data_IF_269425533225
#
_entry.id   IF_269425533225
#
_cell.length_a   1.000
_cell.length_b   1.000
_cell.length_c   1.000
_cell.angle_alpha   90.00
_cell.angle_beta   90.00
_cell.angle_gamma   90.00
#
_symmetry.space_group_name_H-M   'P 1'
#
loop_
_entity.id
_entity.type
_entity.pdbx_description
1 polymer ?
#
# COMPACT_ATOMS: atom_id res chain seq x y z
N UNK A 1 12.21 -16.48 59.45
CA UNK A 1 11.38 -16.99 57.90
C UNK A 1 10.26 -17.23 57.48
N UNK A 2 9.48 -17.30 58.30
CA UNK A 2 8.20 -17.06 57.76
C UNK A 2 7.68 -15.91 57.71
N UNK A 3 7.77 -14.56 57.87
CA UNK A 3 7.72 -13.22 57.90
C UNK A 3 8.32 -12.73 56.97
N UNK A 4 9.35 -13.27 56.52
CA UNK A 4 10.15 -12.63 55.78
C UNK A 4 9.73 -13.30 53.78
N UNK A 5 9.28 -14.22 54.11
CA UNK A 5 8.17 -15.12 52.90
C UNK A 5 7.19 -14.45 52.55
N UNK A 6 6.17 -14.11 53.67
CA UNK A 6 5.24 -13.29 53.61
C UNK A 6 5.63 -12.59 53.16
N UNK A 7 6.17 -11.20 53.31
CA UNK A 7 5.93 -10.35 52.76
C UNK A 7 6.50 -9.98 51.65
N UNK A 8 7.61 -10.86 50.81
CA UNK A 8 8.28 -11.24 49.86
C UNK A 8 7.29 -11.38 48.81
N UNK A 9 6.08 -12.74 48.96
CA UNK A 9 4.77 -13.17 48.69
C UNK A 9 3.78 -11.86 48.28
N UNK A 10 3.41 -11.09 49.57
CA UNK A 10 2.94 -10.07 49.29
C UNK A 10 3.12 -9.11 48.39
N UNK A 11 4.50 -8.56 48.15
CA UNK A 11 4.83 -7.78 47.27
C UNK A 11 4.93 -8.45 46.05
N UNK A 12 5.19 -9.27 45.75
CA UNK A 12 5.02 -9.90 44.13
C UNK A 12 3.68 -10.33 43.50
N UNK A 13 2.89 -10.00 44.82
CA UNK A 13 0.83 -10.45 44.07
C UNK A 13 0.53 -9.15 44.00
N UNK A 14 1.57 -8.17 44.98
CA UNK A 14 0.62 -6.50 44.65
C UNK A 14 1.32 -6.07 42.98
N UNK A 15 2.28 -6.40 42.92
CA UNK A 15 3.13 -5.82 42.07
C UNK A 15 3.00 -6.73 40.56
N UNK A 16 2.51 -7.96 40.71
CA UNK A 16 1.54 -9.13 39.78
C UNK A 16 0.10 -8.28 39.48
N UNK A 17 -0.41 -7.75 40.60
CA UNK A 17 -1.96 -7.98 40.09
C UNK A 17 -2.16 -6.11 39.70
N UNK A 18 -1.26 -5.41 39.99
CA UNK A 18 -0.95 -4.16 39.15
C UNK A 18 -0.82 -4.00 37.53
N UNK A 19 0.20 -5.07 37.22
CA UNK A 19 0.58 -5.20 35.80
C UNK A 19 -0.88 -6.19 35.14
N UNK A 20 -1.60 -6.68 35.72
CA UNK A 20 -2.92 -7.51 35.14
C UNK A 20 -3.86 -6.50 35.15
N UNK A 21 -4.04 -5.33 35.53
CA UNK A 21 -4.88 -4.74 35.54
C UNK A 21 -4.32 -3.60 34.76
N UNK A 22 -3.97 -3.49 33.62
CA UNK A 22 -4.06 -2.39 32.77
C UNK A 22 -4.75 -2.87 31.31
N UNK A 23 -6.17 -2.44 31.54
CA UNK A 23 -7.08 -2.59 30.34
C UNK A 23 -6.39 -1.38 29.53
N UNK A 24 -5.68 -1.71 28.54
CA UNK A 24 -5.36 -1.15 27.26
C UNK A 24 -6.32 -1.92 25.83
N UNK A 25 -7.68 -1.51 25.89
CA UNK A 25 -7.86 -0.75 24.70
C UNK A 25 -7.91 0.54 24.54
N UNK A 26 -7.11 1.42 23.60
CA UNK A 26 -7.21 2.50 23.72
C UNK A 26 -8.18 2.65 22.29
N UNK A 27 -9.31 3.03 22.69
CA UNK A 27 -10.54 3.48 21.83
C UNK A 27 -10.59 5.33 21.90
N UNK A 28 -10.15 5.93 21.23
CA UNK A 28 -10.78 7.70 21.13
C UNK A 28 -9.84 7.32 19.17
N UNK A 29 -10.01 7.31 18.38
CA UNK A 29 -9.87 7.59 17.26
C UNK A 29 -11.05 7.12 16.08
N UNK A 30 -10.74 7.72 14.76
CA UNK A 30 -12.04 7.37 13.91
C UNK A 30 -12.55 6.58 13.90
N UNK A 31 -13.98 6.38 14.47
CA UNK A 31 -14.82 4.87 14.76
C UNK A 31 -16.32 5.82 13.58
N UNK A 32 -15.87 5.37 12.48
CA UNK A 32 -16.97 5.79 11.62
C UNK A 32 -18.00 4.56 11.65
N UNK A 33 -19.52 4.99 11.76
CA UNK A 33 -20.44 3.77 11.44
C UNK A 33 -20.33 3.83 9.98
N UNK A 34 -19.57 3.93 9.35
CA UNK A 34 -19.08 3.35 7.93
C UNK A 34 -18.62 2.24 8.06
N UNK A 35 -17.76 1.96 9.01
CA UNK A 35 -16.75 0.49 8.94
C UNK A 35 -16.78 0.35 10.74
N UNK A 36 -17.53 -0.23 11.01
CA UNK A 36 -17.23 -0.65 12.33
C UNK A 36 -16.13 -1.51 12.32
N UNK A 37 -16.03 -1.89 13.51
CA UNK A 37 -15.36 -3.27 13.65
C UNK A 37 -13.55 -2.94 13.75
N UNK A 38 -12.95 -4.10 14.11
CA UNK A 38 -11.28 -4.19 14.11
C UNK A 38 -10.88 -4.18 12.47
N UNK A 39 -10.17 -4.20 12.17
CA UNK A 39 -9.13 -4.79 11.25
C UNK A 39 -8.29 -6.30 11.26
N UNK A 40 -9.09 -6.76 10.50
CA UNK A 40 -8.56 -8.17 9.98
C UNK A 40 -7.17 -8.37 9.51
N UNK A 41 -6.31 -8.89 10.49
CA UNK A 41 -5.04 -9.34 9.71
C UNK A 41 -4.73 -10.76 9.97
N UNK A 42 -4.25 -11.82 8.67
CA UNK A 42 -4.42 -12.65 9.00
C UNK A 42 -2.95 -13.37 9.72
N UNK A 43 -2.85 -13.76 10.78
CA UNK A 43 -1.65 -14.81 11.21
C UNK A 43 -0.76 -15.25 10.48
N UNK A 44 0.45 -15.31 10.25
CA UNK A 44 1.33 -15.21 11.54
C UNK A 44 2.01 -13.20 11.53
N UNK A 45 1.07 -12.61 10.95
CA UNK A 45 1.30 -10.89 11.01
C UNK A 45 0.47 -10.68 12.12
N UNK A 46 1.54 -9.64 12.47
CA UNK A 46 0.85 -8.68 13.53
C UNK A 46 0.59 -7.60 12.76
N UNK A 47 -0.76 -7.27 13.50
CA UNK A 47 -1.14 -5.41 13.39
C UNK A 47 -1.09 -4.71 14.52
N UNK A 48 -1.13 -3.90 14.36
CA UNK A 48 -0.79 -2.85 16.16
C UNK A 48 -2.15 -1.97 15.57
N UNK A 49 -3.04 -1.39 16.47
CA UNK A 49 -3.59 -0.21 15.92
C UNK A 49 -2.78 1.32 16.16
N UNK A 50 -2.81 2.12 14.53
CA UNK A 50 -1.96 3.30 15.07
C UNK A 50 -2.96 4.16 15.26
N UNK A 51 -2.92 5.47 16.24
CA UNK A 51 -3.32 6.85 15.78
C UNK A 51 -2.54 7.53 14.67
N UNK A 52 -3.42 7.95 13.41
CA UNK A 52 -2.90 8.53 12.47
C UNK A 52 -3.97 9.84 12.08
N UNK A 53 -4.32 10.15 13.53
CA UNK A 53 -5.42 10.88 12.95
C UNK A 53 -4.42 12.95 12.88
N UNK A 54 -3.05 12.27 13.08
CA UNK A 54 -2.56 13.85 12.99
C UNK A 54 -1.68 14.19 11.76
N UNK A 55 -2.12 12.98 10.55
CA UNK A 55 -0.90 13.15 9.73
C UNK A 55 -2.44 13.53 8.70
N UNK A 56 -3.55 13.47 9.12
CA UNK A 56 -4.90 14.30 8.17
C UNK A 56 -5.02 12.99 7.32
N UNK A 57 -6.26 13.54 6.46
CA UNK A 57 -6.91 12.96 5.38
C UNK A 57 -6.21 14.09 4.33
N UNK A 58 -6.17 13.85 2.89
CA UNK A 58 -6.60 14.06 1.83
C UNK A 58 -8.25 14.70 1.48
N UNK A 59 -7.68 15.95 1.26
CA UNK A 59 -9.14 17.01 1.35
C UNK A 59 -10.54 16.25 0.35
N UNK A 60 -10.33 14.92 -0.27
CA UNK A 60 -11.39 14.91 -0.42
C UNK A 60 -11.48 13.08 -0.02
N UNK A 61 -10.93 13.18 0.75
CA UNK A 61 -10.85 11.72 1.19
C UNK A 61 -11.54 11.75 2.78
N UNK A 62 -12.33 11.01 3.34
CA UNK A 62 -12.61 11.60 5.24
C UNK A 62 -11.92 9.85 5.45
N UNK A 63 -11.26 10.21 6.62
CA UNK A 63 -10.10 9.48 7.29
C UNK A 63 -11.42 8.41 8.04
N UNK A 64 -11.24 7.04 8.16
CA UNK A 64 -12.78 6.20 8.26
C UNK A 64 -12.73 5.17 9.71
N UNK A 65 -11.47 5.18 9.58
CA UNK A 65 -10.60 3.96 10.56
C UNK A 65 -9.21 4.90 11.44
N UNK A 66 -8.57 4.24 12.92
CA UNK A 66 -7.63 3.99 12.73
C UNK A 66 -6.33 3.91 11.58
N UNK A 67 -5.09 3.53 11.96
CA UNK A 67 -4.16 3.11 11.16
C UNK A 67 -3.85 1.67 11.69
N UNK A 68 -3.35 0.31 10.76
CA UNK A 68 -2.93 -0.33 11.00
C UNK A 68 -1.45 -0.64 10.85
N UNK A 69 -0.57 -1.11 11.86
CA UNK A 69 0.65 -1.21 11.48
C UNK A 69 0.84 -2.88 11.08
N UNK A 70 0.76 -3.07 10.04
CA UNK A 70 2.01 -4.48 10.14
C UNK A 70 2.93 -4.79 10.21
N UNK A 71 3.48 -6.06 10.93
CA UNK A 71 4.85 -6.33 10.49
C UNK A 71 5.51 -6.92 9.46
N UNK A 72 5.20 -7.51 8.39
CA UNK A 72 4.86 -8.42 7.12
C UNK A 72 3.94 -7.94 5.99
N UNK A 73 3.93 -8.05 5.10
CA UNK A 73 2.94 -8.76 3.88
C UNK A 73 1.36 -9.39 4.29
N UNK A 74 0.43 -8.97 3.99
CA UNK A 74 -0.53 -9.66 4.65
C UNK A 74 -1.74 -8.79 3.37
N UNK A 75 -2.87 -10.02 3.49
CA UNK A 75 -4.17 -9.41 3.33
C UNK A 75 -5.16 -8.39 4.20
N UNK A 76 -4.98 -7.60 4.72
CA UNK A 76 -5.48 -6.86 5.57
C UNK A 76 -7.08 -6.43 5.22
N UNK A 77 -8.36 -6.51 5.66
CA UNK A 77 -9.63 -6.49 5.40
C UNK A 77 -10.18 -5.25 6.91
N UNK A 78 -10.74 -4.64 6.74
CA UNK A 78 -11.79 -4.14 7.69
C UNK A 78 -13.08 -4.18 7.12
N UNK A 79 -14.16 -4.14 7.92
CA UNK A 79 -15.86 -4.05 7.62
C UNK A 79 -15.75 -2.72 7.62
N UNK A 80 -16.86 -2.59 5.98
CA UNK A 80 -16.92 -1.35 5.74
C UNK A 80 -18.41 -1.32 5.29
N UNK A 81 -19.56 -1.23 5.65
CA UNK A 81 -20.96 -0.96 5.91
C UNK A 81 -21.32 -0.24 4.79
N UNK A 82 -20.18 0.82 4.77
CA UNK A 82 -20.40 2.42 3.72
C UNK A 82 -20.35 1.47 2.54
N UNK A 83 -20.18 0.69 2.05
CA UNK A 83 -19.99 -0.10 0.62
C UNK A 83 -21.51 0.24 0.08
N UNK A 84 -22.87 -0.43 1.07
CA UNK A 84 -23.73 -0.71 0.82
C UNK A 84 -24.68 0.77 0.79
N UNK A 85 -23.86 1.87 0.73
CA UNK A 85 -24.86 3.05 0.56
C UNK A 85 -24.19 3.86 0.16
N UNK A 86 -23.30 3.44 -1.05
CA UNK A 86 -22.86 4.32 -2.41
C UNK A 86 -21.73 5.47 -1.74
N UNK A 87 -20.74 4.25 -0.80
CA UNK A 87 -19.36 5.08 -0.01
C UNK A 87 -18.48 3.87 -0.71
N UNK A 88 -16.97 4.68 -1.36
CA UNK A 88 -15.99 4.29 -1.32
C UNK A 88 -14.78 4.00 -0.96
N UNK A 89 -15.00 2.35 -0.45
CA UNK A 89 -13.85 2.95 0.43
C UNK A 89 -12.19 2.84 -0.30
N UNK A 90 -11.74 3.12 0.36
CA UNK A 90 -9.81 3.22 -0.34
C UNK A 90 -9.32 2.69 1.07
N UNK A 91 -8.32 1.84 0.73
CA UNK A 91 -7.25 1.28 2.20
C UNK A 91 -5.81 1.66 1.65
N UNK A 92 -5.25 3.22 2.27
CA UNK A 92 -4.37 3.38 1.55
C UNK A 92 -2.84 3.67 2.88
N UNK A 93 -2.00 3.37 2.57
CA UNK A 93 -0.39 3.19 3.32
C UNK A 93 -0.02 4.51 3.40
N UNK A 94 0.78 4.38 4.40
CA UNK A 94 1.46 5.62 5.18
C UNK A 94 2.72 5.47 4.95
N UNK A 95 3.31 6.31 3.59
CA UNK A 95 4.72 6.28 3.10
C UNK A 95 5.32 8.11 3.36
N UNK A 96 6.17 8.14 3.94
CA UNK A 96 6.99 9.48 4.49
C UNK A 96 6.12 10.49 4.77
N UNK A 97 4.81 10.29 5.75
CA UNK A 97 4.38 10.85 5.68
C UNK A 97 2.82 11.16 5.16
N UNK A 98 3.09 10.82 3.53
CA UNK A 98 2.04 10.84 3.18
C UNK A 98 0.88 9.52 2.75
N UNK A 99 -0.07 9.79 2.32
CA UNK A 99 -1.10 8.65 1.84
C UNK A 99 -1.24 8.07 0.51
N UNK A 100 -0.25 6.81 0.24
CA UNK A 100 -0.49 6.20 -1.14
C UNK A 100 -1.67 5.28 -1.38
N UNK A 101 -2.08 5.09 -2.47
CA UNK A 101 -3.30 4.12 -2.58
C UNK A 101 -2.95 2.80 -2.45
N UNK A 102 -3.52 2.12 -2.13
CA UNK A 102 -3.52 0.49 -2.24
C UNK A 102 -4.55 0.20 -3.20
N UNK A 103 -4.78 -1.08 -3.48
CA UNK A 103 -5.92 -1.34 -4.19
C UNK A 103 -6.91 -2.27 -3.38
N UNK A 104 -7.75 -1.61 -3.27
CA UNK A 104 -8.84 -1.79 -2.57
C UNK A 104 -10.01 -2.71 -2.93
N UNK A 105 -10.45 -3.95 -2.72
CA UNK A 105 -11.32 -4.76 -3.10
C UNK A 105 -12.67 -4.27 -2.19
N UNK A 106 -13.84 -4.40 -2.54
CA UNK A 106 -14.74 -4.27 -1.45
C UNK A 106 -15.57 -5.34 -1.90
N UNK A 107 -15.76 -6.30 -0.86
CA UNK A 107 -16.35 -7.56 -1.66
C UNK A 107 -17.48 -8.32 0.26
N UNK A 108 -18.34 -8.77 -0.28
CA UNK A 108 -19.67 -9.54 0.70
C UNK A 108 -18.46 -9.95 1.46
N UNK A 109 -18.21 -10.44 2.65
CA UNK A 109 -17.25 -11.82 3.57
C UNK A 109 -18.69 -12.63 2.89
N UNK A 110 -17.85 -14.16 2.72
CA UNK A 110 -18.11 -15.44 2.77
C UNK A 110 -19.20 -15.76 3.88
N UNK A 111 -19.95 -16.80 3.62
CA UNK A 111 -20.85 -17.44 5.05
C UNK A 111 -20.01 -17.89 5.80
N UNK A 112 -20.64 -17.68 7.11
CA UNK A 112 -21.85 -17.61 7.89
C UNK A 112 -21.86 -15.97 7.96
N UNK A 113 -21.06 -15.29 7.55
CA UNK A 113 -21.16 -13.35 7.60
C UNK A 113 -21.69 -13.16 6.75
N UNK A 114 -22.67 -13.44 6.00
CA UNK A 114 -23.65 -12.63 4.82
C UNK A 114 -24.03 -11.22 5.59
N UNK A 115 -24.09 -10.49 4.43
CA UNK A 115 -24.44 -9.50 4.44
C UNK A 115 -23.40 -8.10 4.87
N UNK A 116 -22.47 -8.61 4.97
CA UNK A 116 -21.27 -7.93 5.68
C UNK A 116 -20.19 -7.60 4.53
N UNK A 117 -19.84 -5.94 4.11
CA UNK A 117 -19.11 -5.62 2.89
C UNK A 117 -17.71 -5.51 4.07
N UNK A 118 -16.21 -5.73 3.41
CA UNK A 118 -14.86 -6.02 3.89
C UNK A 118 -14.85 -4.79 2.99
N UNK A 119 -13.85 -4.27 3.14
CA UNK A 119 -12.86 -3.74 2.15
C UNK A 119 -11.23 -3.83 2.21
N UNK A 120 -10.93 -4.74 1.73
CA UNK A 120 -9.68 -5.42 1.64
C UNK A 120 -8.78 -4.97 0.62
N UNK A 121 -7.27 -5.23 1.41
CA UNK A 121 -6.40 -4.96 0.79
C UNK A 121 -5.03 -5.85 0.43
N UNK A 122 -5.04 -6.54 -0.14
CA UNK A 122 -3.10 -7.26 -0.01
C UNK A 122 -2.10 -6.05 0.00
N UNK A 123 -1.81 -6.08 0.90
CA UNK A 123 -0.52 -5.22 1.43
C UNK A 123 1.11 -5.97 0.97
N UNK A 124 1.84 -5.87 0.67
CA UNK A 124 3.39 -6.34 -0.15
C UNK A 124 4.55 -6.01 0.69
N UNK A 125 4.05 -4.76 2.09
CA UNK A 125 5.49 -4.50 2.67
C UNK A 125 4.29 -3.96 3.77
N UNK A 126 5.51 -4.26 5.06
CA UNK A 126 5.25 -3.84 6.34
C UNK A 126 5.10 -2.45 6.56
N UNK A 127 3.88 -2.43 7.21
CA UNK A 127 3.76 -0.40 7.28
C UNK A 127 2.55 -0.04 7.94
N UNK A 128 2.48 1.10 8.09
CA UNK A 128 0.94 1.50 8.10
C UNK A 128 0.07 2.16 7.56
N UNK A 129 -1.06 1.29 7.58
CA UNK A 129 -2.21 1.71 6.51
C UNK A 129 -3.53 1.91 7.25
N UNK A 130 -4.36 2.65 6.61
CA UNK A 130 -5.78 2.97 6.58
C UNK A 130 -6.52 3.04 6.01
N UNK A 131 -7.97 3.04 6.61
CA UNK A 131 -9.18 2.86 5.47
C UNK A 131 -9.84 4.49 5.32
N UNK A 132 -10.13 5.00 4.43
CA UNK A 132 -10.45 6.37 3.84
C UNK A 132 -11.76 5.41 2.68
N UNK A 133 -12.77 6.91 3.01
CA UNK A 133 -13.86 6.73 2.12
C UNK A 133 -14.01 8.25 1.64
N UNK A 134 -15.39 8.17 0.26
CA UNK A 134 -15.45 8.91 -0.12
C UNK A 134 -17.19 8.51 -0.61
N UNK A 135 -18.23 9.68 -0.67
CA UNK A 135 -19.12 9.48 -1.39
C UNK A 135 -19.35 9.65 -3.03
N UNK A 136 -19.72 8.65 -3.30
CA UNK A 136 -19.74 8.36 -4.77
C UNK A 136 -21.06 7.50 -5.11
N UNK A 137 -21.80 7.49 -6.11
CA UNK A 137 -23.06 7.55 -6.78
C UNK A 137 -22.63 7.04 -8.02
N UNK A 138 -22.29 5.11 -8.12
CA UNK A 138 -21.51 4.98 -9.45
C UNK A 138 -22.71 5.35 -10.59
N UNK A 139 -22.02 5.53 -11.52
CA UNK A 139 -22.74 6.25 -13.34
C UNK A 139 -22.67 4.96 -13.99
N UNK A 140 -23.30 4.81 -15.10
CA UNK A 140 -22.75 3.91 -16.07
C UNK A 140 -21.51 3.89 -16.83
N UNK A 141 -20.50 5.59 -16.59
CA UNK A 141 -19.06 4.97 -17.18
C UNK A 141 -18.47 4.48 -15.75
N UNK A 142 -18.70 4.41 -14.50
CA UNK A 142 -18.29 3.61 -13.80
C UNK A 142 -18.28 2.30 -13.65
N UNK A 143 -19.42 1.59 -14.27
CA UNK A 143 -19.54 0.49 -14.60
C UNK A 143 -18.69 -0.33 -15.70
N UNK A 144 -18.44 1.06 -16.97
CA UNK A 144 -17.82 0.64 -18.00
C UNK A 144 -16.02 0.43 -17.58
N UNK A 145 -15.95 1.01 -16.73
CA UNK A 145 -14.55 1.16 -16.37
C UNK A 145 -13.67 -0.24 -15.61
N UNK A 146 -15.18 -0.52 -14.64
CA UNK A 146 -14.57 -2.30 -13.64
C UNK A 146 -14.28 -2.80 -15.47
N UNK A 147 -14.46 -2.64 -16.34
CA UNK A 147 -14.61 -4.05 -17.56
C UNK A 147 -13.34 -3.06 -18.67
N UNK A 148 -12.83 -1.90 -18.28
CA UNK A 148 -12.13 -1.35 -19.41
C UNK A 148 -11.10 -0.82 -18.64
N UNK A 149 -10.24 -0.90 -17.71
CA UNK A 149 -9.09 -0.36 -17.08
C UNK A 149 -8.22 -0.20 -18.23
N UNK A 150 -8.33 1.32 -18.90
CA UNK A 150 -7.20 1.64 -19.67
C UNK A 150 -6.64 3.56 -18.80
N UNK A 151 -5.77 3.45 -19.05
CA UNK A 151 -4.36 4.62 -18.78
C UNK A 151 -4.86 6.00 -18.24
N UNK A 152 -3.81 6.32 -17.16
CA UNK A 152 -3.49 7.26 -16.45
C UNK A 152 -2.05 7.34 -16.08
N UNK A 153 -1.38 8.76 -15.95
CA UNK A 153 0.15 8.42 -15.36
C UNK A 153 0.26 8.38 -14.35
N UNK A 154 1.41 8.17 -14.10
CA UNK A 154 2.18 7.66 -12.89
C UNK A 154 2.28 5.84 -12.37
N UNK A 155 1.83 4.89 -13.10
CA UNK A 155 2.00 3.82 -13.10
C UNK A 155 3.18 2.90 -12.17
N UNK A 156 4.41 4.03 -11.75
CA UNK A 156 5.21 3.72 -11.01
C UNK A 156 4.85 2.78 -9.56
N UNK A 157 5.37 1.89 -8.72
CA UNK A 157 4.86 1.33 -7.53
C UNK A 157 5.58 2.22 -6.90
N UNK A 158 6.40 3.36 -6.82
CA UNK A 158 6.53 4.37 -5.88
C UNK A 158 7.27 5.44 -6.64
N UNK A 159 7.92 6.62 -5.76
CA UNK A 159 8.70 7.73 -6.56
C UNK A 159 7.22 8.85 -7.08
N UNK A 160 8.65 9.77 -7.21
CA UNK A 160 7.67 11.10 -7.63
C UNK A 160 8.15 11.27 -9.25
N UNK A 161 6.82 11.44 -9.85
CA UNK A 161 7.05 11.24 -11.48
C UNK A 161 7.80 12.63 -11.40
N UNK A 162 8.95 12.62 -12.92
CA UNK A 162 9.60 13.84 -13.02
C UNK A 162 9.70 13.52 -14.63
N UNK A 163 9.66 14.44 -15.42
CA UNK A 163 10.04 14.72 -16.69
C UNK A 163 11.42 14.43 -17.11
N UNK A 164 11.63 13.85 -18.29
CA UNK A 164 12.63 13.50 -18.55
C UNK A 164 13.31 14.09 -19.86
N UNK A 165 14.69 14.87 -19.89
CA UNK A 165 15.35 15.73 -20.74
C UNK A 165 16.19 14.89 -21.17
N UNK A 166 16.02 14.00 -22.66
CA UNK A 166 16.78 13.40 -23.50
C UNK A 166 17.68 13.63 -23.82
N UNK A 167 17.23 15.23 -24.12
CA UNK A 167 18.97 16.18 -25.03
C UNK A 167 19.85 16.52 -23.84
N UNK A 168 19.42 16.34 -22.50
CA UNK A 168 20.74 16.48 -21.77
C UNK A 168 21.67 15.73 -20.87
N UNK A 169 20.75 14.50 -21.07
CA UNK A 169 20.93 12.96 -20.39
C UNK A 169 21.05 12.09 -21.70
N UNK A 170 21.34 11.63 -22.53
CA UNK A 170 20.69 11.00 -23.96
C UNK A 170 20.87 9.61 -23.74
N UNK A 171 20.05 8.82 -24.17
CA UNK A 171 19.73 7.09 -24.21
C UNK A 171 20.66 6.65 -25.10
N UNK A 172 20.81 5.68 -25.63
CA UNK A 172 21.30 4.87 -26.64
C UNK A 172 19.89 5.10 -27.90
N UNK A 173 20.18 5.20 -28.93
CA UNK A 173 19.44 5.42 -30.28
C UNK A 173 18.45 4.16 -30.10
N UNK A 174 18.66 2.97 -30.07
CA UNK A 174 17.94 1.62 -30.06
C UNK A 174 17.06 1.47 -28.82
N UNK A 175 17.28 2.42 -27.88
CA UNK A 175 16.49 2.81 -26.76
C UNK A 175 15.63 3.30 -26.44
N UNK A 176 14.35 3.06 -25.98
CA UNK A 176 13.39 3.56 -25.90
C UNK A 176 12.47 4.09 -24.65
N UNK A 177 12.21 5.04 -24.32
CA UNK A 177 11.67 4.86 -22.69
C UNK A 177 10.70 5.13 -22.74
N UNK A 178 10.00 4.26 -22.12
CA UNK A 178 8.65 3.52 -21.37
C UNK A 178 7.66 5.00 -20.85
N UNK A 179 8.19 5.20 -20.32
CA UNK A 179 7.32 5.95 -18.79
C UNK A 179 8.25 7.34 -19.08
N UNK A 180 7.70 8.27 -18.21
CA UNK A 180 8.32 9.22 -17.81
C UNK A 180 9.46 8.77 -16.33
N UNK A 181 10.33 9.73 -16.28
CA UNK A 181 11.25 9.02 -14.96
C UNK A 181 10.29 9.39 -13.05
N UNK A 182 10.79 8.62 -12.75
CA UNK A 182 10.45 8.87 -11.22
C UNK A 182 11.69 8.81 -10.26
N UNK A 183 11.75 9.99 -9.34
CA UNK A 183 12.19 10.42 -8.54
C UNK A 183 12.22 9.44 -7.38
N UNK A 184 13.50 9.01 -6.38
CA UNK A 184 13.25 8.26 -5.26
C UNK A 184 14.12 8.76 -4.64
N UNK A 185 13.59 8.66 -3.19
CA UNK A 185 14.55 9.26 -1.94
C UNK A 185 15.43 8.22 -1.62
N UNK A 186 15.19 6.94 -1.17
CA UNK A 186 15.53 6.14 -0.50
C UNK A 186 15.90 4.43 -1.15
N UNK A 187 16.59 3.52 -0.64
CA UNK A 187 16.58 2.22 -1.27
C UNK A 187 15.24 1.54 -1.14
N UNK A 188 15.03 1.22 -2.21
CA UNK A 188 13.45 0.30 -2.06
C UNK A 188 13.25 -0.70 -3.75
N UNK A 189 12.57 -1.75 -4.04
CA UNK A 189 11.79 -1.81 -5.24
C UNK A 189 10.82 -0.50 -5.57
N UNK A 190 10.95 -0.77 -7.14
CA UNK A 190 10.24 0.02 -8.43
C UNK A 190 9.89 -1.02 -8.90
N UNK A 191 8.42 -0.63 -9.67
CA UNK A 191 7.83 -1.60 -10.39
C UNK A 191 7.38 -0.35 -11.34
N UNK A 192 6.94 -0.83 -12.95
CA UNK A 192 5.88 -0.06 -13.52
C UNK A 192 5.29 -0.81 -14.60
N UNK A 193 3.87 -0.95 -14.95
CA UNK A 193 3.48 -1.31 -15.81
C UNK A 193 4.31 -2.07 -17.00
N UNK A 194 4.10 -3.15 -17.57
CA UNK A 194 4.85 -3.40 -19.07
C UNK A 194 3.83 -4.91 -19.61
N UNK A 195 3.25 -4.20 -20.71
CA UNK A 195 2.53 -4.84 -21.92
C UNK A 195 3.22 -6.03 -22.10
N UNK A 196 3.92 -7.37 -21.42
CA UNK A 196 4.14 -8.67 -22.35
C UNK A 196 2.85 -9.15 -23.77
N UNK A 197 2.88 -8.18 -24.26
CA UNK A 197 2.14 -8.28 -25.59
C UNK A 197 3.15 -9.07 -27.19
N UNK A 198 4.22 -8.19 -26.97
CA UNK A 198 5.42 -8.66 -28.15
C UNK A 198 6.44 -9.86 -27.44
N UNK A 199 6.35 -11.28 -28.12
CA UNK A 199 7.58 -12.01 -28.07
C UNK A 199 8.86 -11.70 -27.78
N UNK A 200 9.22 -10.74 -28.92
CA UNK A 200 10.27 -9.77 -28.98
C UNK A 200 10.76 -8.35 -28.14
N UNK A 201 9.92 -8.41 -27.14
CA UNK A 201 10.34 -7.19 -26.92
C UNK A 201 10.11 -7.38 -25.12
N UNK A 202 11.97 -6.57 -25.76
CA UNK A 202 12.91 -6.52 -23.71
C UNK A 202 12.41 -5.09 -23.31
N UNK A 203 12.04 -5.21 -21.53
CA UNK A 203 12.19 -3.82 -20.83
C UNK A 203 13.35 -4.01 -19.84
N UNK A 204 13.70 -2.91 -19.63
CA UNK A 204 14.53 -2.55 -18.32
C UNK A 204 14.78 -1.32 -17.66
N UNK A 205 14.42 -1.87 -16.40
CA UNK A 205 14.49 -0.41 -15.33
C UNK A 205 16.20 0.05 -15.47
N UNK A 206 16.66 1.45 -15.59
CA UNK A 206 18.12 1.71 -15.70
C UNK A 206 17.54 3.37 -14.67
N UNK A 207 18.53 3.32 -13.97
CA UNK A 207 19.11 4.61 -13.38
C UNK A 207 19.65 5.28 -13.76
N UNK A 208 19.32 7.10 -13.81
CA UNK A 208 20.99 8.31 -14.36
C UNK A 208 21.25 8.57 -13.17
N UNK A 209 23.06 8.07 -13.43
CA UNK A 209 24.14 8.24 -12.51
C UNK A 209 25.01 8.94 -13.75
N UNK A 210 25.64 10.29 -12.67
CA UNK A 210 26.68 10.69 -13.40
C UNK A 210 26.44 11.22 -15.11
N UNK A 211 24.85 11.12 -15.81
CA UNK A 211 24.63 11.49 -16.84
C UNK A 211 24.07 10.44 -17.20
N UNK A 212 24.81 9.30 -17.20
CA UNK A 212 24.35 8.15 -17.74
C UNK A 212 23.39 6.77 -17.32
N UNK A 213 22.30 6.54 -18.29
CA UNK A 213 21.32 5.44 -18.02
C UNK A 213 22.41 4.55 -17.46
N UNK A 214 22.50 3.83 -16.21
CA UNK A 214 23.38 2.74 -16.07
C UNK A 214 21.59 1.15 -15.49
N UNK A 215 21.62 0.10 -16.06
CA UNK A 215 20.89 -0.88 -16.03
C UNK A 215 20.68 -1.45 -14.52
N UNK A 216 20.10 -1.77 -14.25
CA UNK A 216 19.26 -2.27 -13.51
C UNK A 216 18.99 -3.72 -13.36
N UNK A 217 19.69 -4.98 -12.56
CA UNK A 217 18.56 -6.04 -12.73
C UNK A 217 16.85 -6.22 -12.54
N UNK A 218 16.26 -6.36 -13.52
CA UNK A 218 14.77 -6.12 -13.77
C UNK A 218 14.36 -7.72 -13.72
N UNK A 219 13.58 -7.17 -12.95
CA UNK A 219 12.84 -8.68 -13.22
C UNK A 219 11.20 -8.69 -13.19
N UNK A 220 10.46 -9.49 -13.69
CA UNK A 220 9.46 -9.59 -14.50
C UNK A 220 8.34 -10.03 -13.61
N UNK A 221 7.40 -10.18 -13.30
CA UNK A 221 6.14 -10.69 -12.56
C UNK A 221 4.67 -9.67 -12.65
N UNK A 222 3.85 -10.63 -12.33
CA UNK A 222 2.63 -9.93 -12.69
C UNK A 222 2.14 -9.25 -10.96
N UNK A 223 1.98 -8.07 -11.04
CA UNK A 223 1.96 -7.63 -9.43
C UNK A 223 0.23 -7.18 -9.04
N UNK A 224 -0.38 -8.37 -8.55
CA UNK A 224 -1.72 -8.20 -8.05
C UNK A 224 -2.71 -6.37 -7.59
N UNK A 225 -1.54 -5.59 -7.45
CA UNK A 225 -1.58 -4.48 -6.07
C UNK A 225 -1.46 -3.59 -7.68
N UNK A 226 -1.51 -3.32 -9.12
CA UNK A 226 -2.06 -3.19 -10.80
C UNK A 226 -2.54 -3.76 -11.28
N UNK A 227 -4.04 -4.45 -10.64
CA UNK A 227 -4.73 -5.32 -12.09
C UNK A 227 -4.24 -6.53 -12.71
N UNK A 228 -3.04 -6.95 -11.98
CA UNK A 228 -2.79 -8.54 -12.12
C UNK A 228 -1.83 -7.88 -13.31
N UNK A 229 -1.58 -6.74 -13.66
CA UNK A 229 -0.44 -6.48 -14.59
C UNK A 229 0.54 -6.97 -14.77
N UNK A 230 1.21 -7.61 -15.35
CA UNK A 230 2.66 -7.96 -16.22
C UNK A 230 3.40 -6.20 -15.98
N UNK A 231 4.50 -6.36 -14.61
CA UNK A 231 5.09 -5.66 -14.63
C UNK A 231 6.78 -5.87 -14.34
N UNK A 232 7.33 -4.75 -15.06
CA UNK A 232 8.75 -4.99 -14.99
C UNK A 232 9.17 -3.97 -13.38
N UNK A 233 10.17 -4.67 -12.92
CA UNK A 233 10.70 -4.08 -11.56
C UNK A 233 12.17 -4.59 -11.11
N UNK A 234 12.76 -3.81 -10.63
CA UNK A 234 13.70 -3.15 -10.06
C UNK A 234 13.89 -2.82 -8.72
N UNK A 235 14.97 -3.40 -7.33
CA UNK A 235 15.89 -2.86 -6.58
C UNK A 235 16.11 -1.28 -7.00
N UNK A 236 15.98 -0.46 -6.60
CA UNK A 236 16.68 1.11 -6.70
C UNK A 236 17.75 0.88 -5.13
N UNK A 237 18.76 1.16 -5.60
CA UNK A 237 19.57 0.93 -4.50
C UNK A 237 19.68 2.29 -3.66
N UNK A 238 19.59 3.46 -4.07
CA UNK A 238 19.89 4.64 -3.96
C UNK A 238 18.82 5.77 -3.74
N UNK A 239 18.73 6.80 -3.44
CA UNK A 239 18.21 8.01 -4.40
C UNK A 239 18.88 8.77 -6.01
N UNK A 240 17.74 8.57 -5.90
CA UNK A 240 18.15 8.90 -7.66
C UNK A 240 16.74 8.96 -8.87
N UNK A 241 16.98 9.30 -10.19
CA UNK A 241 15.93 8.75 -11.21
C UNK A 241 16.13 7.76 -11.79
N UNK A 242 15.01 6.97 -12.04
CA UNK A 242 14.78 6.10 -12.36
C UNK A 242 13.58 6.03 -13.78
N UNK A 243 13.93 5.02 -14.90
CA UNK A 243 12.91 5.00 -16.12
C UNK A 243 12.84 3.75 -16.13
N UNK A 244 11.74 3.39 -16.75
CA UNK A 244 11.24 2.14 -17.82
C UNK A 244 11.81 2.21 -19.11
N UNK A 245 12.91 1.57 -19.91
CA UNK A 245 13.03 1.85 -21.28
C UNK A 245 12.85 0.06 -22.07
N UNK A 246 12.60 0.34 -22.97
CA UNK A 246 12.69 -0.70 -23.93
C UNK A 246 12.95 -1.16 -25.32
N UNK A 247 13.48 -2.35 -25.50
CA UNK A 247 13.69 -2.25 -27.18
C UNK A 247 13.04 -3.47 -27.71
N UNK A 248 13.16 -3.54 -28.98
CA UNK A 248 12.56 -5.40 -29.58
C UNK A 248 13.85 -5.91 -29.94
N UNK A 249 14.53 -7.28 -29.34
CA UNK A 249 15.26 -7.84 -29.49
C UNK A 249 15.04 -8.86 -30.77
N UNK A 250 16.19 -8.82 -31.67
CA UNK A 250 15.95 -9.51 -33.05
C UNK A 250 15.59 -11.13 -32.79
#
# INVERSE_FOLDING_TARGET
>A
MKKVFTVLFVTVFVLGMVMVNVPRNVEAAPGSSLAPGEWIVPAPVIGTAVDVTAVGAPSYLQLITNGIKTTAPALICHQFKGAGYNWIGEIRQLVDKTWVKVKTSTALAPAPSEGIYHACAQTYYAGTYALFAYYHVPTEEDIAVDVAMVEKPGLWSRGNEVSLDFVTYPRPSWLDSYSNGIQVTTYGEICHPFPAGEAKMVSEIRQLKDGLWVRLPTTFRVIPEVDGVYSACAIAPEAGIYTLFGYVSK
#
